data_IF_678492945254
#
_entry.id   IF_678492945254
#
_cell.length_a   1.000
_cell.length_b   1.000
_cell.length_c   1.000
_cell.angle_alpha   90.00
_cell.angle_beta   90.00
_cell.angle_gamma   90.00
#
_symmetry.space_group_name_H-M   'P 1'
#
loop_
_entity.id
_entity.type
_entity.pdbx_description
1 polymer ?
#
# COMPACT_ATOMS: atom_id res chain seq x y z
N UNK A 1 3.90 -14.52 11.60
CA UNK A 1 3.05 -13.83 12.92
C UNK A 1 2.64 -12.54 11.90
N UNK A 2 1.43 -12.39 11.75
CA UNK A 2 0.71 -10.85 10.86
C UNK A 2 0.79 -10.11 11.99
N UNK A 3 0.86 -8.72 11.43
CA UNK A 3 1.18 -7.46 12.17
C UNK A 3 -0.50 -7.41 12.68
N UNK A 4 -0.56 -6.56 14.32
CA UNK A 4 -1.95 -6.17 14.00
C UNK A 4 -2.82 -4.97 13.47
N UNK A 5 -4.21 -5.81 13.26
CA UNK A 5 -5.04 -4.41 12.03
C UNK A 5 -4.46 -3.37 12.15
N UNK A 6 -4.66 -2.73 13.48
CA UNK A 6 -4.62 -1.11 14.01
C UNK A 6 -3.23 -0.76 13.21
N UNK A 7 -1.98 -1.24 13.41
CA UNK A 7 -0.63 -1.35 12.41
C UNK A 7 -0.23 -1.42 10.73
N UNK A 8 -1.54 -1.90 10.56
CA UNK A 8 -1.61 -2.04 9.24
C UNK A 8 -2.43 -1.39 8.33
N UNK A 9 -3.46 -0.38 9.01
CA UNK A 9 -4.43 0.36 8.78
C UNK A 9 -3.60 1.62 8.99
N UNK A 10 -2.84 1.81 9.89
CA UNK A 10 -1.86 3.05 10.87
C UNK A 10 -3.38 4.03 11.43
N UNK A 11 -4.05 3.48 11.73
CA UNK A 11 -5.34 4.17 12.82
C UNK A 11 -6.09 2.92 12.91
N UNK A 12 -6.78 3.57 14.01
CA UNK A 12 -7.44 2.39 14.77
C UNK A 12 -8.89 2.20 14.68
N UNK A 13 -9.42 0.76 13.87
CA UNK A 13 -9.94 0.08 13.03
C UNK A 13 -11.28 0.32 13.27
N UNK A 14 -12.75 0.48 12.86
CA UNK A 14 -14.04 0.76 13.47
C UNK A 14 -14.39 0.18 14.52
N UNK A 15 -15.14 0.45 15.31
CA UNK A 15 -16.17 -0.48 16.29
C UNK A 15 -16.76 -1.67 16.01
N UNK A 16 -17.01 -1.41 14.55
CA UNK A 16 -17.42 -2.71 13.82
C UNK A 16 -16.65 -4.09 13.85
N UNK A 17 -15.63 -3.56 13.08
CA UNK A 17 -14.93 -3.93 12.74
C UNK A 17 -13.54 -5.06 13.55
N UNK A 18 -13.82 -3.92 14.77
CA UNK A 18 -12.83 -4.08 16.26
C UNK A 18 -13.48 -5.90 16.92
N UNK A 19 -14.61 -5.07 17.12
CA UNK A 19 -15.52 -6.52 17.68
C UNK A 19 -15.50 -7.89 16.99
N UNK A 20 -14.73 -7.93 15.78
CA UNK A 20 -14.36 -9.16 15.14
C UNK A 20 -13.35 -10.18 15.84
N UNK A 21 -14.05 -11.68 15.87
CA UNK A 21 -12.84 -12.73 16.29
C UNK A 21 -11.68 -12.66 15.78
N UNK A 22 -10.70 -12.74 16.75
CA UNK A 22 -8.87 -12.40 16.76
C UNK A 22 -8.54 -13.19 15.16
N UNK A 23 -9.14 -14.10 14.97
CA UNK A 23 -8.68 -15.35 13.89
C UNK A 23 -9.20 -14.67 12.58
N UNK A 24 -10.44 -13.71 12.63
CA UNK A 24 -10.77 -12.85 11.59
C UNK A 24 -10.61 -11.56 10.89
N UNK A 25 -9.56 -10.86 12.56
CA UNK A 25 -8.74 -9.62 12.82
C UNK A 25 -7.31 -9.71 11.92
N UNK A 26 -6.56 -10.93 12.31
CA UNK A 26 -5.62 -11.54 11.97
C UNK A 26 -5.85 -11.90 10.24
N UNK A 27 -6.57 -12.45 9.65
CA UNK A 27 -6.95 -12.73 8.80
C UNK A 27 -7.08 -11.77 7.60
N UNK A 28 -7.87 -10.58 8.13
CA UNK A 28 -7.69 -9.14 7.59
C UNK A 28 -6.99 -8.60 7.37
N UNK A 29 -6.07 -8.77 8.62
CA UNK A 29 -4.62 -7.51 8.32
C UNK A 29 -3.76 -8.52 7.53
N UNK A 30 -3.89 -9.77 7.41
CA UNK A 30 -3.11 -10.38 6.12
C UNK A 30 -3.76 -9.54 4.76
N UNK A 31 -5.08 -9.43 4.22
CA UNK A 31 -5.12 -9.64 3.45
C UNK A 31 -5.35 -8.24 2.96
N UNK A 32 -5.34 -6.47 4.21
CA UNK A 32 -5.09 -5.81 3.72
C UNK A 32 -3.41 -5.42 3.36
N UNK A 33 -2.64 -6.01 4.12
CA UNK A 33 -1.08 -6.09 3.80
C UNK A 33 -0.47 -6.60 2.87
N UNK A 34 -1.56 -7.55 2.30
CA UNK A 34 -1.38 -8.15 0.87
C UNK A 34 -1.59 -7.40 -0.60
N UNK A 35 -2.69 -6.87 -0.13
CA UNK A 35 -3.48 -5.31 -0.93
C UNK A 35 -2.74 -4.53 -0.92
N UNK A 36 -2.21 -3.52 -0.21
CA UNK A 36 -0.77 -2.96 -0.07
C UNK A 36 0.39 -3.14 -0.89
N UNK A 37 0.90 -3.98 -0.36
CA UNK A 37 2.30 -4.38 -1.54
C UNK A 37 1.46 -4.57 -2.77
N UNK A 38 0.55 -4.82 -2.79
CA UNK A 38 -0.23 -4.91 -4.90
C UNK A 38 -0.17 -3.16 -5.10
N UNK A 39 -0.78 -2.69 -4.44
CA UNK A 39 -1.12 -1.15 -4.76
C UNK A 39 0.48 -0.59 -4.88
N UNK A 40 1.32 -0.89 -3.94
CA UNK A 40 2.55 -0.01 -4.28
C UNK A 40 3.21 -0.21 -5.88
N UNK A 41 2.93 -1.50 -5.78
CA UNK A 41 3.70 -2.71 -7.10
C UNK A 41 2.62 -2.01 -8.19
N UNK A 42 1.81 -2.12 -8.29
CA UNK A 42 0.52 -1.12 -9.49
C UNK A 42 1.11 0.22 -9.57
N UNK A 43 1.36 1.02 -8.40
CA UNK A 43 2.17 2.47 -8.65
C UNK A 43 2.84 2.58 -9.19
N UNK A 44 4.05 1.65 -8.62
CA UNK A 44 5.64 1.66 -9.20
C UNK A 44 5.52 1.38 -10.94
N UNK A 45 4.75 0.27 -11.37
CA UNK A 45 4.60 -0.02 -13.12
C UNK A 45 4.02 0.88 -13.83
N UNK A 46 2.79 1.70 -12.86
CA UNK A 46 2.22 2.91 -13.62
C UNK A 46 3.37 4.11 -13.92
N UNK A 47 3.82 4.84 -12.65
CA UNK A 47 5.11 5.47 -12.62
C UNK A 47 6.22 4.63 -14.17
N UNK A 48 6.61 4.17 -13.72
CA UNK A 48 8.27 3.36 -14.37
C UNK A 48 7.31 3.59 -16.41
N UNK A 49 5.72 2.95 -16.62
CA UNK A 49 5.07 3.85 -17.67
C UNK A 49 5.27 4.49 -18.27
N UNK A 50 4.86 5.62 -17.58
CA UNK A 50 4.49 7.21 -17.60
C UNK A 50 5.65 8.05 -17.49
N UNK A 51 7.25 7.53 -16.81
CA UNK A 51 8.14 7.93 -17.35
C UNK A 51 8.58 7.70 -19.18
N UNK A 52 8.60 6.50 -19.68
CA UNK A 52 8.48 6.58 -21.00
C UNK A 52 8.40 8.04 -21.86
N UNK A 53 7.52 8.31 -21.48
CA UNK A 53 7.40 9.81 -22.34
C UNK A 53 7.92 10.91 -22.30
N UNK A 54 8.81 10.71 -20.56
CA UNK A 54 9.66 12.19 -20.10
C UNK A 54 11.36 11.90 -20.71
N UNK A 55 11.61 13.08 -20.79
CA UNK A 55 13.07 12.79 -21.81
C UNK A 55 14.28 12.22 -20.28
N UNK A 56 15.34 11.63 -20.90
CA UNK A 56 15.94 11.09 -19.67
C UNK A 56 16.62 11.73 -18.68
N UNK A 57 17.04 13.02 -18.63
CA UNK A 57 17.80 13.56 -17.71
C UNK A 57 16.38 14.29 -16.67
N UNK A 58 15.24 14.13 -16.90
CA UNK A 58 14.00 14.49 -16.37
C UNK A 58 13.62 13.43 -15.23
N UNK A 59 13.54 11.99 -16.00
CA UNK A 59 13.10 10.85 -15.33
C UNK A 59 13.64 11.14 -13.95
N UNK A 60 14.22 11.24 -13.48
CA UNK A 60 14.86 10.82 -11.78
C UNK A 60 13.98 11.72 -11.00
N UNK A 61 13.57 13.29 -11.83
CA UNK A 61 13.30 14.34 -11.05
C UNK A 61 11.43 14.00 -10.91
N UNK A 62 10.94 13.58 -12.35
CA UNK A 62 9.30 13.07 -12.07
C UNK A 62 9.40 11.87 -11.45
N UNK A 63 10.07 11.27 -11.48
CA UNK A 63 9.79 9.66 -10.76
C UNK A 63 9.68 10.06 -9.19
N UNK A 64 10.78 11.04 -8.26
CA UNK A 64 11.01 11.48 -7.41
C UNK A 64 9.62 12.29 -6.92
N UNK A 65 8.89 13.03 -7.63
CA UNK A 65 7.95 14.16 -7.52
C UNK A 65 6.80 13.54 -7.53
N UNK A 66 6.64 11.83 -8.41
CA UNK A 66 5.28 10.99 -7.96
C UNK A 66 5.32 10.01 -7.09
N UNK A 67 6.79 9.47 -6.42
CA UNK A 67 6.63 8.26 -5.39
C UNK A 67 7.40 9.14 -4.68
N UNK A 68 7.55 10.22 -4.14
CA UNK A 68 8.23 10.75 -2.96
C UNK A 68 7.13 11.42 -2.11
#
# INVERSE_FOLDING_TARGET
>A
MSRPLAEVLGEEPPAAVGALPDEVLTRLAAQVEAASRRQAAAMEAGVKTALKGVPLPMRGVVRKALLG
#
